data_IF_803316050519
#
_entry.id   IF_803316050519
#
_cell.length_a   1.000
_cell.length_b   1.000
_cell.length_c   1.000
_cell.angle_alpha   90.00
_cell.angle_beta   90.00
_cell.angle_gamma   90.00
#
_symmetry.space_group_name_H-M   'P 1'
#
loop_
_entity.id
_entity.type
_entity.pdbx_description
1 polymer ?
#
# COMPACT_ATOMS: atom_id res chain seq x y z
N UNK A 1 22.22 22.95 -15.36
CA UNK A 1 21.87 21.43 -15.47
C UNK A 1 21.25 21.39 -13.91
N UNK A 2 20.30 21.01 -13.62
CA UNK A 2 20.39 21.24 -12.45
C UNK A 2 19.29 19.55 -11.89
N UNK A 3 20.10 19.08 -11.46
CA UNK A 3 19.57 17.21 -11.10
C UNK A 3 18.09 17.74 -10.17
N UNK A 4 17.15 16.51 -10.76
CA UNK A 4 16.28 16.50 -10.13
C UNK A 4 15.99 15.65 -9.40
N UNK A 5 16.60 16.20 -7.85
CA UNK A 5 15.83 15.66 -6.66
C UNK A 5 14.61 14.89 -6.61
N UNK A 6 14.58 13.10 -6.96
CA UNK A 6 14.02 12.34 -6.53
C UNK A 6 12.34 12.36 -5.96
N UNK A 7 11.60 12.81 -6.59
CA UNK A 7 10.41 13.10 -6.15
C UNK A 7 9.36 11.99 -5.18
N UNK A 8 10.40 11.00 -5.81
CA UNK A 8 9.97 9.78 -4.67
C UNK A 8 9.95 10.02 -3.25
N UNK A 9 10.72 10.56 -2.75
CA UNK A 9 10.68 10.78 -1.22
C UNK A 9 10.33 12.10 -0.46
N UNK A 10 9.21 12.99 -1.30
CA UNK A 10 8.35 13.90 -1.25
C UNK A 10 7.37 13.20 0.00
N UNK A 11 7.64 13.64 0.74
CA UNK A 11 5.98 13.06 1.72
C UNK A 11 4.61 13.01 1.74
N UNK A 12 4.36 14.56 0.63
CA UNK A 12 3.34 13.90 -0.51
C UNK A 12 3.02 13.10 -1.47
N UNK A 13 3.59 12.66 -1.94
CA UNK A 13 3.73 11.88 -3.11
C UNK A 13 4.12 10.47 -2.07
N UNK A 14 4.51 10.58 -1.39
CA UNK A 14 4.43 8.93 -0.62
C UNK A 14 2.81 8.64 0.19
N UNK A 15 2.43 9.79 1.04
CA UNK A 15 1.01 9.62 1.42
C UNK A 15 -0.22 9.40 0.37
N UNK A 16 0.24 10.08 -0.72
CA UNK A 16 -0.64 9.61 -2.09
C UNK A 16 -0.22 8.39 -2.63
N UNK A 17 0.62 7.31 -2.34
CA UNK A 17 0.52 6.03 -3.14
C UNK A 17 0.06 5.38 -2.00
N UNK A 18 0.47 5.98 -0.69
CA UNK A 18 -0.09 4.55 0.53
C UNK A 18 -1.99 5.09 0.82
N UNK A 19 -2.32 6.31 0.23
CA UNK A 19 -3.60 6.26 0.54
C UNK A 19 -4.31 5.17 -0.95
N UNK A 20 -3.33 5.87 -2.38
CA UNK A 20 -3.85 4.56 -3.13
C UNK A 20 -4.07 3.55 -2.94
N UNK A 21 -3.09 2.74 -2.67
CA UNK A 21 -2.33 1.06 -2.24
C UNK A 21 -4.28 1.17 -0.92
N UNK A 22 -4.28 1.69 -0.15
CA UNK A 22 -5.79 1.74 0.84
C UNK A 22 -6.81 1.81 -0.44
N UNK A 23 -7.15 2.73 -1.05
CA UNK A 23 -8.21 2.57 -1.96
C UNK A 23 -8.30 1.21 -3.01
N UNK A 24 -7.14 0.96 -3.60
CA UNK A 24 -7.09 -0.20 -4.42
C UNK A 24 -7.49 -1.62 -2.94
N UNK A 25 -7.45 -1.63 -2.50
CA UNK A 25 -7.50 -3.04 -0.96
C UNK A 25 -9.26 -2.39 -0.87
N UNK A 26 -10.05 -1.23 -0.58
CA UNK A 26 -10.68 -1.66 -0.45
C UNK A 26 -11.81 -1.68 -1.82
N UNK A 27 -11.42 -1.27 -3.13
CA UNK A 27 -12.10 -1.82 -4.35
C UNK A 27 -11.88 -3.35 -4.34
N UNK A 28 -10.59 -4.03 -4.20
CA UNK A 28 -10.41 -5.65 -4.26
C UNK A 28 -11.14 -6.13 -3.40
N UNK A 29 -11.65 -5.79 -2.04
CA UNK A 29 -12.73 -6.21 -0.93
C UNK A 29 -14.27 -6.45 -1.93
N UNK A 30 -14.05 -5.20 -2.60
CA UNK A 30 -15.69 -5.44 -2.68
C UNK A 30 -16.30 -6.10 -4.25
N UNK A 31 -15.19 -7.23 -4.24
CA UNK A 31 -15.79 -7.95 -5.54
C UNK A 31 -16.02 -9.34 -4.99
N UNK A 32 -17.03 -9.87 -5.28
CA UNK A 32 -17.75 -10.43 -4.76
C UNK A 32 -16.86 -12.28 -4.38
N UNK A 33 -16.12 -12.15 -5.57
CA UNK A 33 -15.31 -13.66 -5.49
C UNK A 33 -14.36 -13.00 -4.43
N UNK A 34 -13.86 -11.75 -4.39
CA UNK A 34 -12.68 -11.86 -3.17
C UNK A 34 -13.48 -11.93 -1.98
N UNK A 35 -14.50 -11.53 -1.84
CA UNK A 35 -15.33 -10.94 -0.44
C UNK A 35 -15.41 -12.27 0.39
N UNK A 36 -15.92 -13.12 -0.58
CA UNK A 36 -16.25 -14.53 -0.38
C UNK A 36 -15.29 -15.55 0.13
N UNK A 37 -13.96 -15.04 -0.04
CA UNK A 37 -12.94 -16.06 -0.16
C UNK A 37 -12.09 -15.43 0.81
N UNK A 38 -12.20 -14.11 1.23
CA UNK A 38 -11.77 -13.81 2.47
C UNK A 38 -12.52 -14.15 3.72
N UNK A 39 -13.88 -13.87 3.61
CA UNK A 39 -14.74 -14.75 5.06
C UNK A 39 -14.46 -15.82 4.90
N UNK A 40 -14.38 -16.89 4.04
CA UNK A 40 -13.55 -18.06 4.24
C UNK A 40 -12.23 -18.28 5.23
N UNK A 41 -11.82 -17.13 5.00
CA UNK A 41 -10.02 -17.33 5.22
C UNK A 41 -9.26 -18.08 4.02
N UNK A 42 -9.95 -18.17 3.39
CA UNK A 42 -8.97 -18.78 1.68
C UNK A 42 -8.11 -17.62 1.24
N UNK A 43 -8.63 -16.83 1.29
CA UNK A 43 -7.61 -15.55 0.86
C UNK A 43 -6.82 -14.49 1.76
N UNK A 44 -5.94 -13.77 1.77
CA UNK A 44 -5.06 -12.74 2.66
C UNK A 44 -4.95 -11.19 1.28
N UNK A 45 -5.79 -10.19 1.53
CA UNK A 45 -5.16 -9.18 0.81
C UNK A 45 -3.78 -8.67 1.47
N UNK A 46 -2.45 -7.99 1.12
CA UNK A 46 -1.66 -7.36 1.56
C UNK A 46 -1.60 -6.36 0.54
N UNK A 47 -1.02 -4.95 1.46
CA UNK A 47 -0.80 -3.69 0.71
C UNK A 47 0.76 -3.31 0.98
N UNK A 48 1.49 -3.46 0.13
CA UNK A 48 2.78 -3.01 -0.10
C UNK A 48 3.22 -1.37 -0.51
N UNK A 49 3.79 -0.58 0.11
CA UNK A 49 4.45 0.50 -0.35
C UNK A 49 5.93 0.32 -0.56
N UNK A 50 6.65 0.36 -1.38
CA UNK A 50 7.98 0.37 -1.85
C UNK A 50 8.92 1.24 -2.41
N UNK A 51 9.57 1.89 -1.60
CA UNK A 51 10.29 3.01 -1.68
C UNK A 51 11.95 2.54 -2.15
N UNK A 52 11.63 3.33 -3.74
CA UNK A 52 12.77 2.79 -5.16
C UNK A 52 14.07 3.22 -3.95
N UNK A 53 14.44 4.48 -3.70
CA UNK A 53 15.38 4.66 -3.82
C UNK A 53 16.52 4.23 -2.39
N UNK A 54 15.70 3.66 -1.24
CA UNK A 54 16.01 3.54 0.18
C UNK A 54 16.09 1.81 0.01
N UNK A 55 14.98 1.18 -1.34
CA UNK A 55 15.04 -0.33 -1.06
C UNK A 55 14.04 -0.63 -0.64
N UNK A 56 13.42 -0.05 0.86
CA UNK A 56 12.67 -0.18 2.11
C UNK A 56 11.22 -0.77 1.60
N UNK A 57 10.50 -1.72 1.90
CA UNK A 57 8.99 -2.52 1.75
C UNK A 57 8.35 -1.88 3.53
N UNK A 58 7.17 -1.23 3.00
CA UNK A 58 6.33 -1.08 4.24
C UNK A 58 4.91 -1.99 3.73
N UNK A 59 4.22 -2.58 4.79
CA UNK A 59 3.19 -3.07 5.02
C UNK A 59 2.02 -2.31 5.62
N UNK A 60 0.78 -2.05 4.98
CA UNK A 60 0.01 -1.46 5.80
C UNK A 60 -0.47 -3.09 6.81
N UNK A 61 -0.86 -2.45 8.16
CA UNK A 61 -1.28 -3.28 9.15
C UNK A 61 -2.63 -2.35 9.50
N UNK A 62 -3.54 -3.79 9.15
CA UNK A 62 -5.31 -3.06 9.15
C UNK A 62 -5.36 -2.84 11.00
N UNK A 63 -4.73 -3.50 11.75
CA UNK A 63 -4.77 -3.06 13.34
C UNK A 63 -4.19 -1.74 14.02
N UNK A 64 -3.28 -1.07 13.10
CA UNK A 64 -2.77 0.26 13.71
C UNK A 64 -3.03 1.05 12.99
N UNK A 65 -3.63 0.48 11.73
CA UNK A 65 -3.97 1.53 10.47
C UNK A 65 -2.72 2.44 10.11
N UNK A 66 -1.16 1.79 9.93
CA UNK A 66 -0.29 2.28 9.34
C UNK A 66 0.67 1.61 8.54
N UNK A 67 1.37 2.20 7.63
CA UNK A 67 2.36 1.21 7.26
C UNK A 67 3.38 1.27 7.88
N UNK A 68 3.71 -0.22 8.14
CA UNK A 68 5.18 0.09 9.24
C UNK A 68 6.44 -0.95 8.28
N UNK A 69 7.61 -0.67 8.70
CA UNK A 69 8.17 -1.88 7.81
C UNK A 69 7.97 -3.40 7.83
N UNK A 70 8.59 -3.65 6.74
CA UNK A 70 8.44 -4.87 6.39
C UNK A 70 9.28 -6.04 7.16
#
# INVERSE_FOLDING_TARGET
>A
TATTASDTDDPTVAAGVQNHVLTQLLRLRSYPCVEQRLAKGQLRLRGWYYEVHTGSVREHRATTDAFEAL
#
